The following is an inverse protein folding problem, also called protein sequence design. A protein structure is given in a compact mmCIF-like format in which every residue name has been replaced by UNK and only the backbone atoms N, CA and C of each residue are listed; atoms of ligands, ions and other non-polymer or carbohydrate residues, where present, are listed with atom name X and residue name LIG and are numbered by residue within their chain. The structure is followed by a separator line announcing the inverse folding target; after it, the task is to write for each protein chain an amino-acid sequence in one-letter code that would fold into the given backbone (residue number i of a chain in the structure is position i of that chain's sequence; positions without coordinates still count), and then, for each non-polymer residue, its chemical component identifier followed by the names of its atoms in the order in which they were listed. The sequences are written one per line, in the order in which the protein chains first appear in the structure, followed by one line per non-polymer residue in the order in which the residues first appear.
data_IF_504063846665
#
_entry.id   IF_504063846665
#
_cell.length_a   1.000
_cell.length_b   1.000
_cell.length_c   1.000
_cell.angle_alpha   90.00
_cell.angle_beta   90.00
_cell.angle_gamma   90.00
#
_symmetry.space_group_name_H-M   'P 1'
#
loop_
_entity.id
_entity.type
_entity.pdbx_description
1 polymer ?
#
# COMPACT_ATOMS: atom_id res chain seq x y z
N UNK A 1 14.53 12.66 20.47
CA UNK A 1 15.08 14.09 21.56
C UNK A 1 15.15 15.00 20.17
N UNK A 2 14.91 16.85 20.27
CA UNK A 2 15.07 17.30 19.65
C UNK A 2 16.44 17.66 19.03
N UNK A 3 17.59 16.47 18.84
CA UNK A 3 18.74 16.63 18.36
C UNK A 3 18.64 16.41 16.89
N UNK A 4 19.23 17.66 16.09
CA UNK A 4 19.15 17.82 14.69
C UNK A 4 17.62 18.01 13.56
N UNK A 5 17.14 18.47 14.44
CA UNK A 5 16.04 18.52 13.26
C UNK A 5 15.98 19.49 11.86
N UNK A 6 16.42 19.13 10.72
CA UNK A 6 16.63 19.67 9.82
C UNK A 6 17.77 20.59 9.66
N UNK A 7 19.09 20.19 10.07
CA UNK A 7 19.95 21.06 10.49
C UNK A 7 19.79 22.22 11.19
N UNK A 8 19.10 22.20 12.20
CA UNK A 8 19.08 23.37 12.93
C UNK A 8 19.90 22.98 14.53
N UNK A 9 20.85 24.04 14.79
CA UNK A 9 21.82 23.25 16.02
C UNK A 9 20.47 24.08 17.23
N UNK A 10 19.90 22.95 17.87
CA UNK A 10 18.96 22.89 18.89
C UNK A 10 19.45 22.63 20.78
N UNK A 11 19.95 23.35 21.34
CA UNK A 11 20.17 23.19 22.88
C UNK A 11 19.01 23.59 23.89
N UNK A 12 18.63 22.61 24.62
CA UNK A 12 17.48 22.38 25.66
C UNK A 12 17.92 22.54 27.14
N UNK A 13 16.85 22.91 27.90
CA UNK A 13 16.94 22.31 29.17
C UNK A 13 15.50 22.54 29.99
N UNK A 14 15.12 21.83 31.03
CA UNK A 14 13.81 22.61 31.66
C UNK A 14 13.90 23.81 31.93
N UNK A 15 12.37 24.40 31.39
CA UNK A 15 12.17 25.76 31.97
C UNK A 15 11.90 25.83 33.26
N UNK A 16 12.59 26.65 34.23
CA UNK A 16 12.79 27.18 35.60
C UNK A 16 11.49 27.59 36.10
N UNK A 17 10.86 28.35 35.32
CA UNK A 17 9.75 29.29 35.58
C UNK A 17 8.04 28.77 35.48
N UNK A 18 8.17 27.51 35.61
CA UNK A 18 6.84 26.80 34.70
C UNK A 18 5.86 26.74 36.34
N UNK A 19 6.64 26.98 37.86
CA UNK A 19 5.45 26.50 38.90
C UNK A 19 4.96 28.25 38.85
N UNK A 20 5.09 29.41 37.99
CA UNK A 20 4.40 30.25 37.98
C UNK A 20 2.92 30.50 37.44
N UNK A 21 2.93 29.78 36.81
CA UNK A 21 1.89 29.25 35.66
C UNK A 21 0.98 28.39 36.39
N UNK A 22 -0.49 28.43 36.13
CA UNK A 22 -2.15 28.01 36.08
C UNK A 22 -1.64 26.23 36.32
N UNK A 23 -1.96 26.24 37.11
CA UNK A 23 -2.14 24.48 37.62
C UNK A 23 -2.31 23.37 35.81
N UNK A 24 -3.49 23.94 35.43
CA UNK A 24 -4.06 23.62 34.24
C UNK A 24 -3.32 23.31 32.97
N UNK A 25 -2.26 24.32 32.74
CA UNK A 25 -1.33 24.60 32.01
C UNK A 25 0.01 23.49 32.02
N UNK A 26 0.19 23.77 33.48
CA UNK A 26 1.14 22.62 33.96
C UNK A 26 0.90 21.48 33.67
N UNK A 27 -0.21 21.29 33.84
CA UNK A 27 -0.55 19.50 33.62
C UNK A 27 -0.58 19.07 32.26
N UNK A 28 -0.65 20.17 31.25
CA UNK A 28 -0.99 19.98 29.37
C UNK A 28 0.26 19.96 28.85
N UNK A 29 1.46 20.32 30.19
CA UNK A 29 2.80 20.08 28.72
C UNK A 29 3.95 20.05 29.59
N UNK A 30 4.73 19.41 28.84
CA UNK A 30 6.22 19.71 29.03
C UNK A 30 7.14 21.03 28.78
N UNK A 31 7.89 21.62 29.34
CA UNK A 31 8.11 23.13 29.51
C UNK A 31 9.97 22.61 29.08
N UNK A 32 10.25 23.55 28.45
CA UNK A 32 11.41 23.20 28.20
C UNK A 32 12.10 24.99 27.58
N UNK A 33 13.55 25.67 28.30
CA UNK A 33 14.11 26.61 27.33
C UNK A 33 14.82 25.88 26.49
N UNK A 34 14.37 26.49 25.36
CA UNK A 34 15.41 26.34 24.25
C UNK A 34 16.35 27.36 23.33
N UNK A 35 17.54 26.57 22.86
CA UNK A 35 17.98 28.03 21.60
C UNK A 35 18.05 27.39 20.82
N UNK A 36 17.42 27.97 19.65
CA UNK A 36 17.73 27.56 18.41
C UNK A 36 18.41 28.53 17.44
N UNK A 37 19.55 28.32 17.05
CA UNK A 37 19.98 29.31 16.10
C UNK A 37 20.49 30.24 16.93
N UNK A 38 20.96 29.90 18.17
CA UNK A 38 20.98 31.22 19.34
C UNK A 38 19.87 31.94 19.88
N UNK A 39 19.00 31.68 19.19
CA UNK A 39 17.38 32.85 19.06
C UNK A 39 16.88 31.67 20.73
N UNK A 40 16.69 32.38 21.81
CA UNK A 40 15.83 32.01 23.32
C UNK A 40 14.19 31.81 22.79
N UNK A 41 14.04 30.26 23.12
CA UNK A 41 12.80 30.44 22.80
C UNK A 41 12.22 29.46 24.10
N UNK A 42 10.14 29.47 24.30
CA UNK A 42 10.38 27.97 25.64
C UNK A 42 9.74 27.00 24.09
N UNK A 43 10.14 25.75 24.78
CA UNK A 43 9.38 24.55 23.77
C UNK A 43 8.69 24.14 24.53
N UNK A 44 7.10 23.86 24.18
CA UNK A 44 6.05 23.48 25.20
C UNK A 44 5.67 21.99 24.20
N UNK A 45 5.71 20.66 25.35
CA UNK A 45 5.41 19.31 24.33
C UNK A 45 3.90 19.23 25.21
N UNK A 46 2.97 19.10 23.90
CA UNK A 46 1.79 18.35 24.89
C UNK A 46 2.04 17.01 25.37
N UNK A 47 1.46 16.77 27.04
CA UNK A 47 1.76 15.48 27.77
C UNK A 47 0.29 14.57 27.05
N UNK A 48 -0.70 15.07 26.44
CA UNK A 48 -2.21 14.10 26.41
C UNK A 48 -2.31 14.72 24.74
N UNK A 49 -3.65 14.84 24.24
CA UNK A 49 -3.84 15.88 22.93
C UNK A 49 -3.74 17.68 22.82
N UNK A 50 -3.51 17.98 21.57
CA UNK A 50 -3.35 19.41 22.04
C UNK A 50 -5.02 20.16 22.15
N UNK A 51 -4.91 20.81 22.76
CA UNK A 51 -5.80 21.60 22.95
C UNK A 51 -6.75 22.34 22.04
N UNK A 52 -7.76 22.91 22.06
CA UNK A 52 -8.45 23.73 20.91
C UNK A 52 -7.66 25.15 20.38
N UNK A 53 -7.17 25.62 19.56
CA UNK A 53 -6.94 26.97 18.70
C UNK A 53 -6.90 27.87 19.80
N UNK A 54 -8.35 28.45 20.16
CA UNK A 54 -8.57 29.29 21.26
C UNK A 54 -7.76 29.50 22.72
N UNK A 55 -7.80 27.80 22.90
CA UNK A 55 -6.78 27.57 24.27
C UNK A 55 -5.43 27.78 24.04
N UNK A 56 -5.16 27.13 22.82
CA UNK A 56 -3.60 27.45 22.95
C UNK A 56 -3.33 28.74 22.91
N UNK A 57 -4.06 29.38 22.25
CA UNK A 57 -3.52 31.37 22.15
C UNK A 57 -3.26 31.77 23.20
N UNK A 58 -4.11 31.56 24.64
CA UNK A 58 -4.66 31.83 25.46
C UNK A 58 -3.56 31.08 26.69
N UNK A 59 -3.05 30.09 26.74
CA UNK A 59 -1.63 29.45 27.51
C UNK A 59 -0.60 30.20 26.53
N UNK A 60 -0.49 30.08 25.47
CA UNK A 60 0.80 30.73 24.60
C UNK A 60 0.79 32.31 25.44
N UNK A 61 0.07 32.92 25.62
CA UNK A 61 0.47 34.46 25.61
C UNK A 61 0.78 34.51 27.35
N UNK A 62 -0.38 33.81 28.17
CA UNK A 62 0.25 33.40 29.84
C UNK A 62 1.49 33.20 30.18
N UNK A 63 1.99 32.31 28.81
CA UNK A 63 3.45 31.76 29.15
C UNK A 63 4.37 33.08 28.81
N UNK A 64 4.47 33.97 27.71
CA UNK A 64 5.17 35.02 27.15
C UNK A 64 4.71 35.92 28.09
N UNK A 65 3.75 36.14 28.98
CA UNK A 65 3.84 37.25 30.01
C UNK A 65 4.71 37.09 31.06
N UNK A 66 5.08 35.84 31.82
CA UNK A 66 6.32 35.69 32.56
C UNK A 66 7.66 35.50 31.66
N UNK A 67 8.04 35.07 30.41
CA UNK A 67 9.34 35.06 30.00
C UNK A 67 8.75 35.50 28.05
N UNK A 68 8.86 36.74 27.81
CA UNK A 68 8.34 37.26 26.85
C UNK A 68 9.55 37.01 25.49
N UNK A 69 9.81 35.90 25.13
CA UNK A 69 10.39 34.95 24.17
C UNK A 69 9.07 34.33 22.98
N UNK A 70 9.75 33.89 22.38
CA UNK A 70 8.74 32.98 20.87
C UNK A 70 8.58 31.19 22.07
N UNK A 71 7.42 30.83 21.90
CA UNK A 71 6.99 30.04 22.81
C UNK A 71 6.50 28.88 21.17
N UNK A 72 7.85 27.62 20.82
CA UNK A 72 7.26 26.53 19.88
C UNK A 72 6.62 25.07 20.77
N UNK A 73 5.50 25.26 19.88
CA UNK A 73 5.03 23.42 20.20
C UNK A 73 5.58 22.25 19.36
N UNK A 74 6.23 21.54 20.09
CA UNK A 74 6.69 20.57 19.68
C UNK A 74 5.85 19.25 19.87
N UNK A 75 5.63 18.53 18.51
CA UNK A 75 4.42 17.67 18.84
C UNK A 75 5.40 16.47 17.73
N UNK A 76 5.05 15.13 17.64
CA UNK A 76 5.88 14.54 16.52
C UNK A 76 5.37 14.63 15.60
N UNK A 77 3.75 14.19 15.32
CA UNK A 77 3.01 14.51 14.31
C UNK A 77 1.73 15.55 14.51
N UNK A 78 1.14 16.59 13.75
CA UNK A 78 0.18 17.25 13.32
C UNK A 78 -0.63 17.62 12.07
N UNK A 79 -1.75 17.02 12.62
CA UNK A 79 -2.91 16.55 11.28
C UNK A 79 -2.81 18.11 10.31
N UNK A 80 -3.28 17.59 9.19
CA UNK A 80 -3.53 18.83 8.06
C UNK A 80 -3.90 20.06 8.37
N UNK A 81 -5.77 19.99 8.91
CA UNK A 81 -6.38 20.87 9.29
C UNK A 81 -5.81 21.76 10.60
N UNK A 82 -4.93 20.92 11.26
CA UNK A 82 -4.00 21.69 12.64
C UNK A 82 -2.97 21.96 12.20
N UNK A 83 -2.06 21.97 11.50
CA UNK A 83 -1.53 22.78 10.80
C UNK A 83 -1.54 23.53 10.13
N UNK A 84 -2.82 24.06 9.58
CA UNK A 84 -3.19 25.07 8.59
C UNK A 84 -3.45 26.04 9.49
N UNK A 85 -4.09 25.45 10.56
CA UNK A 85 -4.23 26.75 11.67
C UNK A 85 -3.34 27.32 12.31
N UNK A 86 -2.44 26.50 12.48
CA UNK A 86 -1.72 27.01 13.24
C UNK A 86 -0.44 27.39 12.34
N UNK A 87 -0.39 27.66 10.75
CA UNK A 87 0.06 28.39 10.01
C UNK A 87 -0.12 29.96 10.04
N UNK A 88 -2.13 29.85 9.78
CA UNK A 88 -2.38 30.83 9.85
C UNK A 88 -2.54 32.07 10.82
N UNK A 89 -2.17 31.12 12.06
CA UNK A 89 -2.36 32.11 13.35
C UNK A 89 -1.03 32.25 13.99
N UNK A 90 -0.21 32.15 13.01
CA UNK A 90 1.51 32.86 13.12
C UNK A 90 2.43 31.49 14.54
N UNK A 91 1.65 30.50 15.02
CA UNK A 91 2.01 30.15 16.26
C UNK A 91 3.11 29.09 16.01
N UNK A 92 4.37 28.53 16.33
CA UNK A 92 5.47 28.64 16.14
C UNK A 92 5.74 27.02 16.32
N UNK A 93 6.31 26.16 15.05
CA UNK A 93 5.51 24.44 15.45
C UNK A 93 7.21 23.74 15.44
N UNK A 94 7.10 22.25 15.88
CA UNK A 94 8.37 21.73 15.48
C UNK A 94 7.26 20.00 15.26
N UNK A 95 7.72 19.83 13.97
CA UNK A 95 7.63 18.24 14.05
C UNK A 95 8.56 17.66 13.76
N UNK A 96 8.61 15.49 13.55
CA UNK A 96 9.79 15.11 12.97
C UNK A 96 9.51 15.22 11.75
N UNK A 97 8.87 16.06 10.60
CA UNK A 97 9.14 16.17 9.18
C UNK A 97 8.83 17.74 8.79
N UNK A 98 8.55 19.00 9.88
CA UNK A 98 8.22 19.75 9.34
C UNK A 98 8.54 21.43 10.78
N UNK A 99 9.17 21.92 10.43
CA UNK A 99 9.19 22.96 11.05
C UNK A 99 8.98 24.91 10.89
N UNK A 100 8.04 25.32 11.48
CA UNK A 100 7.29 26.76 11.30
C UNK A 100 8.02 27.55 12.42
N UNK A 101 9.19 28.47 12.04
CA UNK A 101 9.61 29.44 13.38
C UNK A 101 10.10 30.27 12.36
N UNK A 102 8.72 31.21 12.17
CA UNK A 102 8.70 32.33 11.79
C UNK A 102 9.83 33.67 12.00
N UNK A 103 10.73 33.47 12.83
CA UNK A 103 11.80 34.19 13.76
C UNK A 103 13.25 33.85 13.47
N UNK A 104 13.33 32.98 12.80
CA UNK A 104 14.13 32.90 12.01
C UNK A 104 14.16 31.84 10.87
N UNK A 105 12.75 32.08 9.84
CA UNK A 105 12.68 31.75 8.78
C UNK A 105 11.69 29.80 8.70
N UNK A 106 11.26 29.83 7.60
CA UNK A 106 10.30 28.82 7.44
C UNK A 106 10.67 27.43 6.81
N UNK A 107 10.74 26.41 7.46
CA UNK A 107 11.55 25.38 6.48
C UNK A 107 9.90 24.32 7.00
N UNK A 108 8.83 24.71 5.33
CA UNK A 108 8.48 23.72 5.41
C UNK A 108 8.54 21.73 4.44
N UNK A 109 9.11 21.21 5.10
CA UNK A 109 9.51 19.84 4.47
C UNK A 109 8.38 19.31 4.13
N UNK A 110 7.61 19.33 2.54
CA UNK A 110 6.32 18.44 2.85
C UNK A 110 6.73 17.22 2.27
N UNK A 111 7.58 16.48 2.79
CA UNK A 111 7.52 15.08 2.64
C UNK A 111 6.22 14.42 2.64
N UNK A 112 5.53 14.25 1.15
CA UNK A 112 4.22 13.89 1.07
C UNK A 112 4.44 12.15 2.40
N UNK A 113 3.36 11.68 3.33
CA UNK A 113 3.79 10.57 3.89
C UNK A 113 4.01 9.42 2.91
N UNK A 114 4.36 8.66 2.51
CA UNK A 114 4.70 7.82 1.79
C UNK A 114 3.34 6.73 1.90
N UNK A 115 2.47 7.24 0.91
CA UNK A 115 1.21 6.41 1.15
C UNK A 115 1.32 4.63 1.18
N UNK A 116 0.81 4.68 2.55
CA UNK A 116 1.08 2.90 3.04
C UNK A 116 0.26 2.58 2.32
N UNK A 117 0.59 1.04 1.46
CA UNK A 117 0.20 0.17 0.68
C UNK A 117 -1.04 -0.12 1.93
N UNK A 118 -2.17 -0.06 0.97
CA UNK A 118 -3.37 -0.86 1.89
C UNK A 118 -3.24 -2.19 1.66
N UNK A 119 -3.80 -2.94 2.86
CA UNK A 119 -3.34 -4.23 2.98
C UNK A 119 -3.45 -5.26 1.58
N UNK A 120 -4.00 -4.95 1.03
CA UNK A 120 -3.95 -5.86 -0.35
C UNK A 120 -3.43 -4.98 -1.74
N UNK A 121 -3.20 -5.15 -2.73
CA UNK A 121 -3.16 -4.86 -3.97
C UNK A 121 -4.48 -4.44 -4.80
N UNK A 122 -4.55 -3.11 -5.60
CA UNK A 122 -5.65 -3.43 -6.78
C UNK A 122 -4.88 -4.31 -7.62
N UNK A 123 -6.37 -4.60 -8.60
CA UNK A 123 -5.69 -5.87 -9.91
C UNK A 123 -5.02 -5.14 -10.64
N UNK A 124 -4.97 -3.71 -10.81
CA UNK A 124 -4.00 -3.27 -11.97
C UNK A 124 -2.64 -3.21 -11.68
N UNK A 125 -2.21 -3.25 -10.17
CA UNK A 125 -0.85 -3.78 -9.53
C UNK A 125 -0.68 -4.94 -9.66
N UNK A 126 -1.53 -5.50 -9.29
CA UNK A 126 -1.17 -7.32 -9.73
C UNK A 126 -1.21 -7.75 -10.74
N UNK A 127 -2.11 -6.98 -12.11
CA UNK A 127 -1.62 -7.87 -13.47
C UNK A 127 -0.12 -7.05 -14.05
N UNK A 128 0.16 -6.29 -13.39
CA UNK A 128 1.58 -5.48 -13.65
C UNK A 128 2.88 -6.43 -12.86
N UNK A 129 2.37 -7.06 -11.86
CA UNK A 129 3.40 -7.92 -11.19
C UNK A 129 3.59 -9.19 -11.76
N UNK A 130 2.30 -10.04 -11.86
CA UNK A 130 2.43 -11.11 -13.30
C UNK A 130 2.56 -10.83 -14.33
N UNK A 131 2.58 -9.15 -15.11
CA UNK A 131 3.10 -9.54 -16.26
C UNK A 131 5.00 -9.12 -16.34
N UNK A 132 5.51 -8.37 -15.06
CA UNK A 132 6.82 -8.75 -14.71
C UNK A 132 7.37 -10.13 -13.99
N UNK A 133 6.16 -11.00 -13.76
CA UNK A 133 7.06 -12.09 -13.36
C UNK A 133 7.09 -13.08 -14.49
N UNK A 134 6.30 -12.85 -15.96
CA UNK A 134 6.80 -13.51 -16.54
C UNK A 134 7.51 -13.01 -17.68
N UNK A 135 7.99 -12.24 -17.73
CA UNK A 135 9.03 -11.30 -18.23
C UNK A 135 10.63 -11.77 -17.20
N UNK A 136 11.20 -12.89 -18.25
CA UNK A 136 12.43 -13.68 -17.44
C UNK A 136 13.27 -12.51 -17.49
N UNK A 137 13.29 -11.40 -17.44
CA UNK A 137 14.18 -10.20 -16.89
C UNK A 137 14.41 -9.64 -15.80
N UNK A 138 15.23 -9.45 -15.20
CA UNK A 138 15.15 -8.95 -13.75
C UNK A 138 15.25 -7.50 -13.82
N UNK A 139 15.55 -6.57 -15.29
CA UNK A 139 15.04 -5.36 -15.30
C UNK A 139 14.03 -5.24 -16.73
N UNK A 140 13.09 -4.39 -15.94
CA UNK A 140 12.03 -4.30 -17.44
C UNK A 140 11.49 -3.04 -17.52
N UNK A 141 11.48 -2.24 -18.98
CA UNK A 141 10.40 -1.62 -18.98
C UNK A 141 9.23 -1.01 -18.84
N UNK A 142 8.65 -0.44 -18.08
CA UNK A 142 7.23 -0.39 -17.92
C UNK A 142 6.22 -0.09 -19.30
N UNK A 143 6.82 0.61 -20.85
CA UNK A 143 7.03 0.15 -22.04
C UNK A 143 6.44 -1.14 -22.37
N UNK A 144 7.19 -1.69 -22.17
CA UNK A 144 7.12 -3.50 -22.10
C UNK A 144 6.09 -3.77 -21.69
N UNK A 145 6.13 -3.84 -20.66
CA UNK A 145 4.87 -4.27 -19.55
C UNK A 145 3.60 -4.02 -19.79
N UNK A 146 3.78 -2.44 -20.59
CA UNK A 146 2.14 -1.46 -21.14
C UNK A 146 1.73 -2.28 -22.33
N UNK A 147 2.61 -3.32 -22.89
CA UNK A 147 2.00 -3.87 -24.33
C UNK A 147 0.96 -4.79 -23.67
N UNK A 148 0.98 -5.67 -23.32
CA UNK A 148 0.31 -6.49 -22.88
C UNK A 148 -0.84 -6.52 -21.98
N UNK A 149 -0.92 -5.27 -21.15
CA UNK A 149 -1.94 -4.70 -19.95
C UNK A 149 -2.85 -3.52 -20.61
N UNK A 150 -4.53 -4.19 -20.68
CA UNK A 150 -5.19 -3.14 -21.14
C UNK A 150 -5.14 -2.30 -20.14
N UNK A 151 -4.47 -1.10 -20.00
CA UNK A 151 -4.40 0.16 -18.56
C UNK A 151 -3.91 1.42 -19.38
N UNK A 152 -4.78 2.24 -18.77
CA UNK A 152 -3.94 3.71 -19.13
C UNK A 152 -2.45 4.07 -18.77
N UNK A 153 -2.18 4.73 -19.22
CA UNK A 153 -0.57 5.26 -18.55
C UNK A 153 -0.36 5.45 -17.36
N UNK A 154 -1.61 6.21 -17.29
CA UNK A 154 -1.96 7.00 -15.85
C UNK A 154 -1.90 5.31 -14.84
N UNK A 155 -3.00 4.49 -14.77
CA UNK A 155 -3.23 3.34 -13.97
C UNK A 155 -1.89 3.00 -14.01
N UNK A 156 -0.65 2.67 -15.13
CA UNK A 156 0.07 1.93 -15.03
C UNK A 156 0.95 2.53 -14.16
N UNK A 157 1.62 4.01 -13.65
CA UNK A 157 2.04 4.75 -13.26
C UNK A 157 1.62 4.29 -11.46
N UNK A 158 0.28 4.56 -11.40
CA UNK A 158 -0.49 4.39 -10.53
C UNK A 158 0.12 2.62 -9.64
N UNK A 159 0.14 1.75 -10.42
CA UNK A 159 0.77 0.46 -10.13
C UNK A 159 1.79 0.32 -10.09
N UNK A 160 2.67 1.11 -10.84
CA UNK A 160 4.05 1.17 -10.69
C UNK A 160 5.09 1.51 -9.57
N UNK A 161 3.77 3.10 -8.81
CA UNK A 161 4.17 3.28 -7.86
C UNK A 161 3.42 2.37 -6.43
N UNK A 162 2.51 1.71 -6.31
CA UNK A 162 2.30 0.65 -5.43
C UNK A 162 3.11 -0.30 -5.44
N UNK A 163 3.88 -0.41 -6.72
CA UNK A 163 5.05 -1.97 -6.22
C UNK A 163 5.89 -1.21 -5.82
N UNK A 164 6.50 -0.24 -5.59
CA UNK A 164 7.93 0.55 -5.53
C UNK A 164 7.61 0.73 -3.72
N UNK A 165 5.85 1.04 -3.71
CA UNK A 165 5.94 1.14 -2.05
C UNK A 165 5.93 -0.16 -1.33
N UNK A 166 6.31 -1.16 -2.15
CA UNK A 166 6.76 -2.65 -1.07
C UNK A 166 8.05 -2.76 -0.88
N UNK A 167 8.86 -1.86 -1.30
CA UNK A 167 10.42 -1.98 -1.09
C UNK A 167 11.06 -3.50 -1.41
N UNK A 168 9.97 -4.32 -2.58
CA UNK A 168 10.56 -4.87 -3.09
C UNK A 168 11.13 -4.59 -4.68
N UNK A 169 11.33 -3.87 -5.21
CA UNK A 169 10.91 -2.94 -6.27
C UNK A 169 11.98 -2.08 -6.48
N UNK A 170 13.25 -1.80 -7.33
CA UNK A 170 13.97 -0.52 -7.55
C UNK A 170 13.34 -0.21 -8.78
N UNK A 171 12.30 1.56 -8.74
CA UNK A 171 12.02 1.72 -9.72
C UNK A 171 12.92 3.26 -10.17
N UNK A 172 13.02 3.56 -11.58
CA UNK A 172 13.74 4.56 -11.91
C UNK A 172 14.09 5.00 -13.07
N UNK A 173 14.50 6.24 -13.96
CA UNK A 173 14.13 6.42 -15.34
C UNK A 173 15.41 5.96 -16.11
N UNK A 174 15.65 5.57 -17.01
CA UNK A 174 16.64 5.23 -18.37
C UNK A 174 16.26 5.61 -19.49
N UNK A 175 16.41 7.27 -19.56
CA UNK A 175 16.44 7.76 -20.47
C UNK A 175 14.95 8.59 -20.14
N UNK A 176 13.69 8.28 -21.04
CA UNK A 176 12.56 8.43 -21.26
C UNK A 176 11.33 7.63 -20.65
N UNK A 177 12.46 6.42 -20.43
CA UNK A 177 11.67 4.90 -19.98
C UNK A 177 11.27 4.91 -18.92
N UNK A 178 10.57 4.45 -17.98
CA UNK A 178 10.82 3.95 -16.62
C UNK A 178 10.72 2.31 -16.52
N UNK A 179 11.60 2.20 -15.62
CA UNK A 179 12.09 1.25 -15.04
C UNK A 179 11.43 0.17 -13.93
N UNK A 180 11.75 -0.83 -13.87
CA UNK A 180 11.33 -1.83 -12.37
C UNK A 180 12.20 -2.73 -12.62
N UNK A 181 12.46 -2.59 -11.39
CA UNK A 181 13.77 -4.15 -11.18
C UNK A 181 14.22 -4.35 -9.88
N UNK A 182 13.88 -5.60 -9.54
CA UNK A 182 13.96 -6.33 -8.60
C UNK A 182 15.50 -7.10 -8.34
N UNK A 183 15.97 -7.23 -6.89
CA UNK A 183 17.21 -7.86 -6.99
C UNK A 183 16.95 -9.27 -6.45
N UNK A 184 15.76 -9.71 -5.82
CA UNK A 184 15.08 -11.06 -5.76
C UNK A 184 14.86 -11.62 -7.15
N UNK A 185 15.05 -13.25 -7.07
CA UNK A 185 14.38 -13.92 -7.70
C UNK A 185 13.03 -14.07 -7.93
N UNK A 186 12.26 -14.46 -9.09
CA UNK A 186 11.24 -14.01 -9.08
C UNK A 186 10.38 -15.24 -8.31
N UNK A 187 11.06 -16.53 -7.25
CA UNK A 187 10.69 -17.09 -6.41
C UNK A 187 10.55 -16.41 -5.46
N UNK A 188 11.45 -16.01 -5.03
CA UNK A 188 11.87 -14.81 -3.74
C UNK A 188 10.58 -13.76 -3.47
N UNK A 189 10.82 -13.00 -4.75
CA UNK A 189 9.82 -12.28 -4.85
C UNK A 189 8.49 -12.56 -4.48
N UNK A 190 7.85 -13.73 -5.43
CA UNK A 190 6.71 -13.79 -5.21
C UNK A 190 6.03 -14.39 -3.57
N UNK A 191 6.99 -15.32 -2.82
CA UNK A 191 7.15 -15.36 -1.53
C UNK A 191 6.94 -14.43 -0.58
N UNK A 192 7.44 -13.26 -1.17
CA UNK A 192 7.73 -12.18 -0.15
C UNK A 192 6.27 -11.20 -0.58
N UNK A 193 5.76 -10.85 -1.89
CA UNK A 193 5.01 -10.30 -2.12
C UNK A 193 3.41 -11.13 -1.73
N UNK A 194 3.26 -11.84 -1.68
CA UNK A 194 2.19 -12.75 -1.78
C UNK A 194 0.83 -12.09 -0.79
N UNK A 195 0.79 -11.64 0.51
CA UNK A 195 0.04 -10.95 1.03
C UNK A 195 -0.36 -10.06 0.39
N UNK A 196 0.36 -9.14 -0.16
CA UNK A 196 -0.31 -8.20 -0.70
C UNK A 196 -1.64 -8.57 -2.44
N UNK A 197 -1.34 -9.79 -2.62
CA UNK A 197 -1.88 -10.55 -3.71
C UNK A 197 -3.23 -11.05 -3.69
N UNK A 198 -4.24 -10.51 -4.37
CA UNK A 198 -5.63 -11.38 -4.52
C UNK A 198 -5.97 -12.19 -5.37
N UNK A 199 -6.85 -13.02 -4.73
CA UNK A 199 -7.88 -14.07 -5.54
C UNK A 199 -8.28 -13.22 -7.15
N UNK A 200 -7.65 -14.16 -7.77
CA UNK A 200 -8.92 -13.64 -8.95
C UNK A 200 -10.30 -14.09 -9.16
N UNK A 201 -10.55 -14.36 -7.78
CA UNK A 201 -12.05 -14.88 -8.29
C UNK A 201 -12.92 -14.36 -8.01
N UNK A 202 -13.84 -13.72 -8.24
CA UNK A 202 -14.86 -12.53 -7.72
C UNK A 202 -16.21 -13.53 -7.16
N UNK A 203 -16.20 -14.39 -7.90
CA UNK A 203 -17.92 -15.69 -7.91
C UNK A 203 -17.82 -17.11 -8.21
N UNK A 204 -18.53 -17.51 -7.59
CA UNK A 204 -18.60 -18.85 -8.20
C UNK A 204 -19.70 -19.35 -8.37
N UNK A 205 -20.02 -20.59 -9.44
CA UNK A 205 -21.17 -20.57 -9.61
C UNK A 205 -21.24 -22.24 -10.59
N UNK A 206 -22.28 -22.70 -10.99
CA UNK A 206 -22.61 -24.30 -11.76
C UNK A 206 -23.13 -23.44 -13.04
N UNK A 207 -22.72 -24.35 -14.26
CA UNK A 207 -23.62 -24.00 -15.36
C UNK A 207 -23.61 -25.70 -16.18
N UNK A 208 -24.67 -25.93 -17.23
CA UNK A 208 -24.48 -26.64 -18.03
C UNK A 208 -23.23 -26.96 -19.15
N UNK A 209 -23.01 -28.04 -19.26
CA UNK A 209 -21.53 -28.33 -19.70
C UNK A 209 -21.99 -27.76 -21.06
N UNK A 210 -23.33 -27.93 -21.18
CA UNK A 210 -23.10 -27.89 -23.34
C UNK A 210 -23.13 -26.43 -23.70
N UNK A 211 -23.07 -25.26 -22.15
CA UNK A 211 -23.12 -23.87 -22.40
C UNK A 211 -21.87 -23.69 -22.37
N UNK A 212 -20.62 -24.39 -22.22
CA UNK A 212 -18.96 -24.02 -22.47
C UNK A 212 -19.09 -23.91 -23.83
N UNK A 213 -17.78 -22.69 -23.81
CA UNK A 213 -17.33 -21.81 -24.76
C UNK A 213 -16.09 -21.92 -25.12
N UNK A 214 -15.55 -21.66 -26.18
CA UNK A 214 -13.61 -21.62 -26.60
C UNK A 214 -12.98 -20.40 -25.29
N UNK A 215 -13.88 -19.55 -25.45
CA UNK A 215 -13.56 -18.59 -24.34
C UNK A 215 -13.24 -18.54 -22.69
N UNK A 216 -13.98 -20.14 -22.72
CA UNK A 216 -13.08 -20.55 -21.11
C UNK A 216 -12.58 -21.24 -21.04
N UNK A 217 -11.66 -20.96 -19.99
CA UNK A 217 -10.35 -21.89 -20.15
C UNK A 217 -10.45 -22.59 -18.62
N UNK A 218 -9.75 -23.50 -18.68
CA UNK A 218 -9.56 -24.20 -17.47
C UNK A 218 -8.87 -23.52 -16.13
N UNK A 219 -9.55 -23.83 -14.88
CA UNK A 219 -9.44 -22.98 -13.97
C UNK A 219 -8.88 -23.98 -13.06
N UNK A 220 -8.59 -23.63 -11.46
CA UNK A 220 -9.03 -24.08 -10.31
C UNK A 220 -8.12 -25.96 -10.20
N UNK A 221 -8.53 -26.74 -9.88
CA UNK A 221 -7.69 -27.73 -9.76
C UNK A 221 -7.81 -28.59 -10.98
N UNK A 222 -9.03 -28.70 -12.17
CA UNK A 222 -8.72 -28.74 -13.18
C UNK A 222 -7.81 -28.42 -13.90
N UNK A 223 -7.34 -27.25 -13.66
CA UNK A 223 -6.09 -26.52 -14.61
C UNK A 223 -4.93 -27.20 -13.96
N UNK A 224 -4.98 -27.35 -12.70
CA UNK A 224 -3.35 -27.83 -12.09
C UNK A 224 -3.73 -29.65 -12.57
N UNK A 225 -4.82 -30.01 -12.35
CA UNK A 225 -4.47 -31.48 -13.11
C UNK A 225 -4.11 -31.69 -14.29
N UNK A 226 -4.14 -30.71 -15.27
CA UNK A 226 -3.67 -30.85 -16.76
C UNK A 226 -2.19 -30.78 -16.34
N UNK A 227 -1.69 -29.93 -15.21
CA UNK A 227 -0.52 -29.06 -15.26
C UNK A 227 0.33 -30.20 -14.30
N UNK A 228 0.24 -31.37 -13.86
CA UNK A 228 0.76 -31.66 -12.78
C UNK A 228 0.15 -33.57 -12.57
N UNK A 229 0.53 -34.74 -11.84
CA UNK A 229 0.65 -35.50 -11.67
C UNK A 229 -0.80 -35.88 -11.14
N UNK A 230 -2.11 -34.80 -10.74
CA UNK A 230 -3.13 -34.82 -9.72
C UNK A 230 -4.02 -35.56 -10.40
N UNK A 231 -4.56 -36.32 -10.41
CA UNK A 231 -5.95 -37.18 -10.95
C UNK A 231 -6.93 -35.96 -11.27
N UNK A 232 -7.28 -35.99 -12.48
CA UNK A 232 -8.27 -35.00 -12.76
C UNK A 232 -9.80 -34.88 -11.46
N UNK A 233 -10.30 -33.62 -11.17
CA UNK A 233 -11.29 -33.78 -10.77
C UNK A 233 -12.69 -34.35 -11.50
N UNK A 234 -13.09 -34.69 -10.86
CA UNK A 234 -14.84 -35.01 -11.48
C UNK A 234 -15.58 -33.90 -11.80
N UNK A 235 -15.38 -32.75 -11.24
CA UNK A 235 -16.01 -31.47 -11.97
C UNK A 235 -15.08 -30.61 -12.19
N UNK A 236 -15.38 -30.28 -13.77
CA UNK A 236 -14.84 -29.21 -14.90
C UNK A 236 -14.80 -28.19 -13.69
N UNK A 237 -13.52 -27.67 -13.86
CA UNK A 237 -13.51 -25.96 -13.10
C UNK A 237 -13.44 -25.25 -14.67
N UNK A 238 -13.98 -24.21 -14.66
CA UNK A 238 -13.56 -23.00 -15.87
C UNK A 238 -13.56 -21.60 -15.43
N UNK A 239 -12.41 -21.07 -16.22
CA UNK A 239 -12.55 -19.25 -15.33
C UNK A 239 -13.13 -18.71 -16.44
N UNK A 240 -13.73 -17.39 -16.18
CA UNK A 240 -14.37 -16.25 -17.37
C UNK A 240 -13.86 -15.12 -17.02
N UNK A 241 -13.87 -14.00 -17.75
CA UNK A 241 -13.67 -12.07 -17.55
C UNK A 241 -15.31 -12.12 -17.01
N UNK A 242 -15.43 -11.68 -15.99
CA UNK A 242 -15.93 -10.70 -15.45
C UNK A 242 -16.98 -9.53 -16.28
N UNK A 243 -16.50 -9.20 -16.95
CA UNK A 243 -17.08 -8.50 -17.79
C UNK A 243 -17.73 -9.02 -19.33
N UNK A 244 -16.94 -10.19 -19.66
CA UNK A 244 -17.21 -10.78 -20.99
C UNK A 244 -18.39 -12.23 -20.79
N UNK A 245 -19.04 -12.33 -19.51
CA UNK A 245 -19.57 -13.19 -19.25
C UNK A 245 -21.35 -12.88 -18.73
N UNK A 246 -22.09 -13.40 -19.56
CA UNK A 246 -23.85 -13.36 -18.73
C UNK A 246 -23.72 -14.23 -17.50
N UNK A 247 -23.67 -13.59 -16.21
CA UNK A 247 -23.94 -14.36 -15.06
C UNK A 247 -25.33 -14.90 -14.84
N UNK A 248 -26.97 -14.55 -15.50
CA UNK A 248 -27.32 -15.65 -15.38
C UNK A 248 -27.83 -16.21 -16.04
N UNK A 249 -26.89 -16.82 -16.43
CA UNK A 249 -26.02 -18.36 -17.06
C UNK A 249 -25.64 -19.48 -15.82
N UNK A 250 -25.73 -18.96 -14.76
CA UNK A 250 -25.07 -19.97 -13.30
C UNK A 250 -26.10 -19.75 -12.43
N UNK A 251 -26.26 -21.04 -12.10
CA UNK A 251 -27.09 -21.45 -10.53
C UNK A 251 -25.80 -21.36 -9.56
N UNK A 252 -26.40 -21.16 -8.16
CA UNK A 252 -25.76 -21.08 -7.12
C UNK A 252 -25.41 -22.61 -6.26
N UNK A 253 -25.82 -23.56 -7.24
CA UNK A 253 -26.15 -24.89 -6.36
C UNK A 253 -25.73 -26.06 -7.68
N UNK A 254 -24.78 -26.99 -7.15
CA UNK A 254 -24.33 -27.94 -7.90
C UNK A 254 -25.43 -29.29 -7.40
N UNK A 255 -26.09 -29.57 -8.66
CA UNK A 255 -27.46 -30.22 -8.49
C UNK A 255 -26.65 -31.74 -9.57
N UNK A 256 -26.26 -31.74 -10.84
CA UNK A 256 -25.38 -32.84 -11.28
C UNK A 256 -24.03 -33.02 -11.37
N UNK A 257 -23.45 -33.41 -11.16
CA UNK A 257 -21.69 -33.44 -11.47
C UNK A 257 -21.87 -34.28 -12.78
N UNK A 258 -22.58 -35.18 -13.63
CA UNK A 258 -22.35 -35.41 -15.01
C UNK A 258 -22.74 -34.15 -16.12
N UNK A 259 -23.36 -33.45 -15.85
CA UNK A 259 -24.00 -32.36 -16.45
C UNK A 259 -23.61 -31.57 -16.22
N UNK A 260 -23.49 -30.68 -15.24
CA UNK A 260 -22.38 -28.97 -14.88
C UNK A 260 -21.03 -29.43 -14.50
N UNK A 261 -20.81 -28.16 -14.39
CA UNK A 261 -19.68 -27.45 -14.29
C UNK A 261 -19.24 -26.57 -13.36
N UNK A 262 -18.28 -26.27 -12.66
CA UNK A 262 -17.96 -25.27 -12.36
C UNK A 262 -17.65 -24.03 -12.99
N UNK A 263 -18.25 -22.75 -12.48
CA UNK A 263 -17.54 -21.47 -13.08
C UNK A 263 -17.12 -20.83 -12.16
N UNK A 264 -15.74 -19.99 -12.60
CA UNK A 264 -15.11 -18.93 -11.39
C UNK A 264 -15.22 -17.77 -12.66
N UNK A 265 -16.03 -16.65 -11.71
CA UNK A 265 -15.75 -15.52 -12.74
C UNK A 265 -14.61 -15.02 -11.92
N UNK A 266 -13.94 -14.53 -12.85
CA UNK A 266 -12.81 -13.99 -12.41
C UNK A 266 -12.61 -12.19 -12.61
N UNK A 267 -11.54 -11.78 -11.61
CA UNK A 267 -12.03 -9.78 -12.00
C UNK A 267 -11.52 -9.15 -13.29
N UNK A 268 -10.41 -10.52 -13.61
CA UNK A 268 -9.74 -10.19 -15.04
C UNK A 268 -9.56 -11.05 -15.96
N UNK A 269 -9.05 -10.91 -17.10
CA UNK A 269 -9.42 -12.22 -18.36
C UNK A 269 -8.05 -13.01 -17.90
N UNK A 270 -8.79 -14.43 -17.78
CA UNK A 270 -7.99 -15.39 -17.44
C UNK A 270 -7.28 -15.55 -18.75
N UNK A 271 -7.22 -14.98 -19.97
CA UNK A 271 -6.21 -15.62 -20.99
C UNK A 271 -4.97 -14.11 -21.06
N UNK A 272 -5.49 -13.49 -20.30
CA UNK A 272 -4.35 -12.42 -20.58
C UNK A 272 -2.60 -13.20 -20.36
N UNK A 273 -2.58 -13.97 -19.73
CA UNK A 273 -1.08 -13.95 -19.80
C UNK A 273 -1.14 -15.48 -20.57
N UNK A 274 -1.87 -16.50 -20.85
CA UNK A 274 -2.04 -17.66 -21.88
C UNK A 274 -2.15 -17.43 -23.29
N UNK A 275 -1.98 -18.38 -24.16
CA UNK A 275 -2.28 -18.50 -25.51
C UNK A 275 -2.92 -19.83 -25.35
N UNK A 276 -3.26 -20.60 -23.98
CA UNK A 276 -3.86 -22.11 -24.33
C UNK A 276 -5.39 -22.37 -23.82
N UNK A 277 -5.72 -22.86 -23.74
CA UNK A 277 -7.18 -23.34 -22.88
C UNK A 277 -7.18 -23.40 -21.44
N UNK A 278 -6.05 -23.38 -21.00
CA UNK A 278 -5.68 -22.98 -19.76
C UNK A 278 -5.47 -21.58 -18.95
N UNK A 279 -6.00 -21.50 -18.04
CA UNK A 279 -5.64 -20.08 -17.57
C UNK A 279 -3.88 -19.93 -16.94
N UNK A 280 -3.72 -18.74 -16.93
CA UNK A 280 -1.93 -19.07 -16.60
C UNK A 280 -1.64 -18.98 -15.14
N UNK A 281 -0.66 -19.60 -14.77
CA UNK A 281 -0.29 -20.33 -13.65
C UNK A 281 -0.09 -19.79 -12.18
N UNK A 282 0.50 -18.18 -12.48
CA UNK A 282 0.38 -17.65 -11.11
C UNK A 282 -1.47 -17.36 -10.69
N UNK A 283 -2.01 -16.96 -11.51
CA UNK A 283 -3.51 -16.40 -11.29
C UNK A 283 -4.24 -18.39 -11.10
N UNK A 284 -3.79 -19.10 -11.48
CA UNK A 284 -4.62 -20.66 -10.69
C UNK A 284 -3.95 -20.74 -9.26
N UNK A 285 -2.62 -20.50 -8.93
CA UNK A 285 -2.11 -20.52 -7.89
C UNK A 285 -2.97 -19.91 -7.13
N UNK A 286 -3.18 -18.52 -7.25
CA UNK A 286 -3.90 -17.44 -6.45
C UNK A 286 -5.25 -17.49 -6.36
N UNK A 287 -6.03 -18.14 -7.65
CA UNK A 287 -7.35 -18.77 -7.33
C UNK A 287 -7.56 -19.97 -6.26
N UNK A 288 -6.90 -20.74 -6.25
CA UNK A 288 -6.61 -22.13 -4.54
C UNK A 288 -5.90 -21.58 -3.32
N UNK A 289 -5.37 -20.10 -3.42
CA UNK A 289 -4.66 -19.89 -2.09
C UNK A 289 -5.06 -20.13 -0.67
N UNK A 290 -6.89 -20.05 -0.44
CA UNK A 290 -7.66 -20.35 0.31
C UNK A 290 -7.58 -21.89 0.86
N UNK A 291 -7.56 -23.29 -0.64
CA UNK A 291 -7.47 -24.41 -0.58
C UNK A 291 -6.52 -24.88 0.37
N UNK A 292 -7.49 -25.58 1.39
CA UNK A 292 -6.88 -26.39 2.78
C UNK A 292 -6.32 -27.92 2.13
N UNK A 293 -6.68 -28.21 0.93
CA UNK A 293 -5.90 -29.74 0.59
C UNK A 293 -4.26 -29.88 0.75
N UNK A 294 -4.07 -30.71 1.34
CA UNK A 294 -2.10 -30.78 1.91
C UNK A 294 -1.67 -31.31 0.51
N UNK A 295 -2.78 -32.45 -0.51
CA UNK A 295 -1.94 -32.48 -2.39
C UNK A 295 -2.08 -31.16 -2.85
N UNK A 296 -2.80 -30.17 -2.97
CA UNK A 296 -2.64 -29.25 -3.53
C UNK A 296 -1.30 -28.22 -3.56
N UNK A 297 -1.40 -27.85 -2.12
CA UNK A 297 -0.59 -27.15 -1.76
C UNK A 297 0.63 -27.36 -2.17
N UNK A 298 1.36 -28.95 -1.71
CA UNK A 298 2.40 -29.45 -2.60
C UNK A 298 2.40 -29.50 -3.77
N UNK A 299 1.29 -29.52 -4.86
CA UNK A 299 1.88 -29.37 -6.10
C UNK A 299 1.76 -27.41 -6.56
N UNK A 300 1.07 -26.95 -5.96
CA UNK A 300 1.37 -25.35 -5.60
C UNK A 300 2.97 -24.80 -5.47
N UNK A 301 3.77 -25.53 -4.89
CA UNK A 301 5.12 -25.31 -4.28
C UNK A 301 5.85 -26.36 -5.41
N UNK A 302 5.71 -27.50 -5.82
CA UNK A 302 6.31 -27.78 -7.18
C UNK A 302 6.20 -27.10 -8.26
N UNK A 303 5.20 -26.39 -8.76
CA UNK A 303 5.03 -25.69 -9.78
C UNK A 303 5.41 -24.34 -9.84
N UNK A 304 5.95 -23.78 -8.23
CA UNK A 304 6.46 -22.36 -8.11
C UNK A 304 8.08 -22.65 -7.91
N UNK A 305 8.98 -24.12 -8.09
CA UNK A 305 9.59 -24.22 -8.12
C UNK A 305 11.07 -23.46 -9.32
N UNK A 306 10.25 -23.51 -10.65
CA UNK A 306 10.81 -23.07 -11.58
C UNK A 306 11.09 -21.52 -11.91
N UNK A 307 10.45 -20.62 -11.11
CA UNK A 307 10.20 -19.51 -10.66
C UNK A 307 11.81 -18.96 -10.20
#
# INVERSE_FOLDING_TARGET
MIDNIFGLSIRYKPWDKKSILPLYIVSNYQFYTAYIENIRCIVIIPIEELPTLPSLKKQIQKIRVIDDVPVVLYSKTISFYRRKSLLENHIPFITDKQTFLPFIGTLLVDEKEPEKIKDKFVYSTQLLFLAYMYNHEKKVYVSDLSKSLPFSAMTLSRAVKQLEMTDLFLVYKDGVNKVIESKYSHKELFERIQHYLLTPVRQVGYMNQSLVTDYMVLAGETALSEMSMLNSSRLRTYAVYEKDFDKTQLIDELIDLEVQVKVEIWAYDPQLFTHTNIADTLSIVLSLKENKDERIEKIIEDILKPL
#
